data_IF_808225986978
#
_entry.id   IF_808225986978
#
_cell.length_a   1.000
_cell.length_b   1.000
_cell.length_c   1.000
_cell.angle_alpha   90.00
_cell.angle_beta   90.00
_cell.angle_gamma   90.00
#
_symmetry.space_group_name_H-M   'P 1'
#
loop_
_entity.id
_entity.type
_entity.pdbx_description
1 polymer ?
#
# COMPACT_ATOMS: atom_id res chain seq x y z
N UNK A 1 4.33 -8.78 28.30
CA UNK A 1 5.49 -8.45 28.08
C UNK A 1 5.97 -9.49 26.62
N UNK A 2 5.14 -9.54 25.46
CA UNK A 2 5.12 -10.62 24.11
C UNK A 2 5.23 -10.28 23.04
N UNK A 3 5.23 -9.24 22.59
CA UNK A 3 4.82 -8.36 20.95
C UNK A 3 6.66 -8.65 20.38
N UNK A 4 7.67 -8.73 21.19
CA UNK A 4 9.02 -8.97 20.83
C UNK A 4 9.51 -9.79 19.65
N UNK A 5 8.94 -11.00 20.08
CA UNK A 5 9.22 -12.21 19.27
C UNK A 5 9.07 -12.64 17.37
N UNK A 6 7.59 -11.36 17.64
CA UNK A 6 7.21 -11.18 16.47
C UNK A 6 7.42 -10.33 15.44
N UNK A 7 8.51 -9.81 15.99
CA UNK A 7 9.54 -8.51 15.22
C UNK A 7 10.59 -9.06 14.82
N UNK A 8 11.04 -10.27 15.57
CA UNK A 8 12.58 -10.90 15.17
C UNK A 8 12.47 -12.05 13.88
N UNK A 9 10.94 -12.82 14.02
CA UNK A 9 10.66 -14.04 13.23
C UNK A 9 9.23 -13.79 13.61
N UNK A 10 8.78 -12.95 12.33
CA UNK A 10 7.29 -12.78 12.27
C UNK A 10 6.49 -14.03 11.39
N UNK A 11 5.23 -14.48 11.76
CA UNK A 11 4.52 -15.71 10.99
C UNK A 11 4.42 -15.14 9.44
N UNK A 12 3.62 -16.06 8.56
CA UNK A 12 3.04 -15.87 7.08
C UNK A 12 2.18 -14.52 7.15
N UNK A 13 1.54 -14.38 8.26
CA UNK A 13 0.13 -12.98 8.33
C UNK A 13 1.33 -11.64 8.58
N UNK A 14 2.03 -12.00 9.42
CA UNK A 14 2.91 -10.83 9.64
C UNK A 14 3.60 -10.29 9.03
N UNK A 15 4.28 -11.72 7.98
CA UNK A 15 5.51 -11.14 7.00
C UNK A 15 4.49 -10.39 5.85
N UNK A 16 3.75 -10.81 5.61
CA UNK A 16 2.76 -9.92 4.38
C UNK A 16 1.96 -9.12 5.09
N UNK A 17 2.03 -8.43 6.46
CA UNK A 17 1.27 -7.21 6.74
C UNK A 17 2.80 -6.15 6.71
N UNK A 18 3.63 -6.80 7.24
CA UNK A 18 4.67 -6.32 6.63
C UNK A 18 5.29 -5.30 5.39
N UNK A 19 5.15 -6.53 4.71
CA UNK A 19 5.48 -6.51 3.23
C UNK A 19 5.08 -5.18 2.71
N UNK A 20 3.45 -5.40 2.76
CA UNK A 20 2.47 -4.11 2.77
C UNK A 20 2.71 -2.88 3.31
N UNK A 21 3.23 -2.82 4.15
CA UNK A 21 3.22 -1.76 5.28
C UNK A 21 4.96 -1.30 4.61
N UNK A 22 5.69 -1.71 4.18
CA UNK A 22 6.93 -1.62 3.50
C UNK A 22 6.56 -0.51 2.43
N UNK A 23 5.79 -1.44 1.19
CA UNK A 23 5.26 -0.09 0.43
C UNK A 23 4.91 1.11 -0.01
N UNK A 24 4.22 1.56 1.65
CA UNK A 24 3.40 2.81 2.33
C UNK A 24 4.55 3.39 2.38
N UNK A 25 5.56 3.27 3.40
CA UNK A 25 6.16 3.57 4.66
C UNK A 25 7.36 2.58 4.77
N UNK A 26 8.54 3.76 5.10
CA UNK A 26 9.89 2.77 5.97
C UNK A 26 9.58 1.76 7.05
N UNK A 27 10.13 0.79 6.98
CA UNK A 27 9.88 -0.22 8.58
C UNK A 27 10.95 -0.08 8.99
N UNK A 28 10.37 -0.01 10.37
CA UNK A 28 11.85 -0.03 11.60
C UNK A 28 12.63 -1.34 10.74
N UNK A 29 13.86 -1.20 11.51
CA UNK A 29 15.17 -1.91 11.21
C UNK A 29 14.88 -3.24 11.45
N UNK A 30 14.92 -3.39 12.98
CA UNK A 30 14.36 -4.60 13.35
C UNK A 30 13.45 -5.80 12.71
N UNK A 31 11.95 -5.22 12.55
CA UNK A 31 11.19 -5.76 11.20
C UNK A 31 11.43 -5.49 9.88
N UNK A 32 12.47 -4.97 9.41
CA UNK A 32 13.22 -5.50 7.81
C UNK A 32 13.79 -6.19 8.21
N UNK A 33 14.65 -6.59 8.74
CA UNK A 33 15.53 -7.65 8.98
C UNK A 33 14.93 -9.08 9.44
N UNK A 34 13.71 -9.19 10.37
CA UNK A 34 12.93 -10.18 10.87
C UNK A 34 12.12 -10.70 9.06
N UNK A 35 11.36 -9.86 8.33
CA UNK A 35 11.15 -9.98 7.68
C UNK A 35 11.76 -10.29 6.52
N UNK A 36 13.33 -10.21 5.98
CA UNK A 36 14.33 -10.34 5.36
C UNK A 36 14.59 -12.15 5.68
N UNK A 37 14.33 -12.26 6.87
CA UNK A 37 14.81 -13.85 7.33
C UNK A 37 13.47 -14.54 7.00
N UNK A 38 12.36 -14.17 6.93
CA UNK A 38 11.09 -14.97 7.22
C UNK A 38 11.35 -15.19 5.61
N UNK A 39 11.73 -14.37 4.41
CA UNK A 39 11.57 -14.60 2.87
C UNK A 39 12.36 -15.65 2.39
N UNK A 40 13.65 -15.61 3.66
CA UNK A 40 14.71 -16.64 3.13
C UNK A 40 14.64 -18.29 3.38
N UNK A 41 13.50 -18.38 4.22
CA UNK A 41 12.61 -19.42 3.68
C UNK A 41 11.31 -20.07 3.67
N UNK A 42 10.11 -18.70 3.54
CA UNK A 42 9.09 -19.23 3.24
C UNK A 42 9.09 -19.20 1.42
N UNK A 43 9.13 -19.48 0.79
CA UNK A 43 8.74 -19.24 -0.62
C UNK A 43 7.31 -18.88 -0.49
N UNK A 44 6.13 -19.59 -0.54
CA UNK A 44 5.14 -18.52 -0.65
C UNK A 44 5.29 -16.94 -0.43
N UNK A 45 6.08 -16.52 0.60
CA UNK A 45 5.64 -14.98 1.18
C UNK A 45 6.93 -14.31 0.07
N UNK A 46 7.95 -15.21 -0.43
CA UNK A 46 8.58 -14.48 -1.06
C UNK A 46 8.25 -14.39 -2.74
N UNK A 47 7.49 -15.07 -3.32
CA UNK A 47 6.42 -15.16 -3.99
C UNK A 47 5.67 -13.53 -4.01
N UNK A 48 4.50 -13.82 -2.89
CA UNK A 48 3.59 -13.13 -2.71
C UNK A 48 4.41 -11.39 -2.70
N UNK A 49 5.77 -11.44 -1.85
CA UNK A 49 5.96 -9.88 -1.81
C UNK A 49 5.98 -9.50 -3.47
N UNK A 50 7.20 -10.33 -4.15
CA UNK A 50 6.92 -10.07 -5.39
C UNK A 50 6.45 -9.43 -6.46
N UNK A 51 4.85 -10.20 -6.18
CA UNK A 51 3.41 -9.80 -6.51
C UNK A 51 3.33 -8.42 -5.90
N UNK A 52 2.94 -8.07 -5.04
CA UNK A 52 2.69 -7.02 -4.37
C UNK A 52 3.41 -5.81 -4.41
N UNK A 53 4.98 -5.88 -4.93
CA UNK A 53 5.34 -5.07 -5.41
C UNK A 53 5.22 -4.86 -7.32
N UNK A 54 4.74 -5.80 -8.06
CA UNK A 54 4.73 -5.54 -9.51
C UNK A 54 3.41 -4.48 -9.28
N UNK A 55 3.05 -5.24 -8.56
CA UNK A 55 1.09 -4.23 -8.41
C UNK A 55 1.39 -2.70 -8.12
N UNK A 56 2.23 -2.75 -6.79
CA UNK A 56 2.32 -1.22 -6.14
C UNK A 56 2.99 -0.27 -6.92
N UNK A 57 4.16 -0.76 -7.99
CA UNK A 57 4.96 -0.48 -9.38
C UNK A 57 4.09 -0.14 -10.17
N UNK A 58 2.81 -0.37 -10.62
CA UNK A 58 1.68 -0.69 -11.97
C UNK A 58 0.85 0.72 -11.32
N UNK A 59 0.76 0.47 -10.49
CA UNK A 59 -0.63 1.43 -10.02
C UNK A 59 0.23 3.12 -10.28
N UNK A 60 1.32 2.52 -8.97
CA UNK A 60 2.35 4.29 -9.13
C UNK A 60 2.75 4.46 -10.53
N UNK A 61 2.43 3.81 -11.83
CA UNK A 61 2.98 4.09 -13.35
C UNK A 61 1.44 4.51 -13.69
N UNK A 62 0.76 4.29 -13.38
CA UNK A 62 -0.47 5.00 -13.65
C UNK A 62 -1.51 6.01 -12.90
N UNK A 63 -0.93 6.34 -12.06
CA UNK A 63 -0.45 7.68 -11.01
C UNK A 63 0.08 8.72 -11.01
N UNK A 64 0.99 8.10 -12.20
CA UNK A 64 2.44 8.94 -12.65
C UNK A 64 1.93 9.38 -13.85
N UNK A 65 1.54 8.95 -14.67
CA UNK A 65 1.21 9.09 -15.92
C UNK A 65 -0.20 9.86 -15.69
N UNK A 66 -0.79 11.29 -15.32
CA UNK A 66 -1.51 11.90 -15.04
C UNK A 66 -2.64 11.50 -14.68
N UNK A 67 -2.99 11.24 -13.38
CA UNK A 67 -4.24 10.98 -13.09
C UNK A 67 -5.71 12.13 -13.86
N UNK A 68 -6.56 11.71 -14.27
CA UNK A 68 -7.40 12.31 -14.77
C UNK A 68 -7.88 13.33 -14.22
N UNK A 69 -7.10 14.70 -14.86
CA UNK A 69 -7.64 15.82 -14.71
C UNK A 69 -9.01 16.16 -15.09
N UNK A 70 -9.45 15.98 -13.81
CA UNK A 70 -11.11 16.55 -13.35
C UNK A 70 -11.21 17.14 -14.52
N UNK A 71 -12.27 16.37 -15.71
CA UNK A 71 -13.09 17.12 -16.66
C UNK A 71 -13.56 18.45 -16.51
N UNK A 72 -13.00 19.78 -17.25
CA UNK A 72 -13.45 20.32 -16.19
C UNK A 72 -15.04 21.02 -16.36
N UNK A 73 -15.49 20.12 -17.41
CA UNK A 73 -17.11 20.04 -17.23
C UNK A 73 -17.38 19.06 -16.01
N UNK A 74 -16.90 18.10 -15.50
CA UNK A 74 -17.71 17.60 -14.36
C UNK A 74 -17.24 18.57 -13.42
N UNK A 75 -16.48 19.20 -12.99
CA UNK A 75 -16.42 19.94 -12.26
C UNK A 75 -17.61 21.12 -11.74
N UNK A 76 -17.51 21.81 -12.97
CA UNK A 76 -18.97 22.86 -13.11
C UNK A 76 -20.10 22.16 -13.29
N UNK A 77 -20.11 20.54 -13.19
CA UNK A 77 -21.57 20.28 -13.19
C UNK A 77 -22.01 20.45 -11.72
N UNK A 78 -20.88 19.62 -11.05
CA UNK A 78 -21.50 19.33 -9.79
C UNK A 78 -21.18 20.74 -8.99
N UNK A 79 -20.33 21.49 -9.26
CA UNK A 79 -20.49 23.09 -8.62
C UNK A 79 -22.45 23.48 -8.95
N UNK A 80 -22.58 23.29 -9.84
CA UNK A 80 -24.18 23.51 -10.24
C UNK A 80 -24.68 23.07 -9.12
N UNK A 81 -24.68 21.57 -9.07
CA UNK A 81 -25.50 20.65 -8.70
C UNK A 81 -25.27 21.30 -6.95
N UNK A 82 -24.47 21.46 -6.21
CA UNK A 82 -24.18 22.11 -4.57
C UNK A 82 -24.85 23.04 -4.56
N UNK A 83 -24.74 24.21 -5.56
CA UNK A 83 -25.34 25.52 -5.28
C UNK A 83 -26.65 25.27 -5.53
N UNK A 84 -27.35 24.03 -5.96
CA UNK A 84 -28.77 24.04 -6.37
C UNK A 84 -29.42 23.53 -5.16
N UNK A 85 -28.08 22.56 -4.29
CA UNK A 85 -28.80 21.90 -3.13
C UNK A 85 -28.88 23.02 -1.66
N UNK A 86 -27.79 24.28 -1.98
CA UNK A 86 -27.88 25.06 -1.07
C UNK A 86 -29.24 26.54 -1.00
N UNK A 87 -29.67 26.29 -2.07
CA UNK A 87 -30.47 27.68 -2.29
C UNK A 87 -31.93 27.35 -1.99
N UNK A 88 -32.09 25.87 -1.45
CA UNK A 88 -33.23 25.21 -0.56
C UNK A 88 -32.86 25.60 0.92
#
# INVERSE_FOLDING_TARGET
>A
MGHHLHTLLPCCKEATLLAEKQLQQPLPLLQRIGLQFHLLYCFFCRRYVKQSRIIDQQLRALQASEGPALEESVKLQWEEKIAAALKK
#
